data_IF_437949639722
#
_entry.id   IF_437949639722
#
_cell.length_a   1.000
_cell.length_b   1.000
_cell.length_c   1.000
_cell.angle_alpha   90.00
_cell.angle_beta   90.00
_cell.angle_gamma   90.00
#
_symmetry.space_group_name_H-M   'P 1'
#
loop_
_entity.id
_entity.type
_entity.pdbx_description
1 polymer ?
#
# COMPACT_ATOMS: atom_id res chain seq x y z
N UNK A 1 28.56 -36.45 -55.07
CA UNK A 1 28.50 -35.96 -53.76
C UNK A 1 29.16 -34.91 -53.07
N UNK A 2 29.82 -33.95 -53.70
CA UNK A 2 30.19 -32.80 -53.37
C UNK A 2 29.23 -31.39 -52.89
N UNK A 3 28.13 -31.80 -53.64
CA UNK A 3 26.79 -30.85 -53.23
C UNK A 3 26.36 -31.44 -52.02
N UNK A 4 26.65 -32.38 -51.33
CA UNK A 4 25.55 -32.63 -50.15
C UNK A 4 26.32 -32.08 -49.29
N UNK A 5 27.25 -32.16 -48.68
CA UNK A 5 28.43 -31.35 -47.85
C UNK A 5 27.86 -29.76 -47.76
N UNK A 6 27.94 -29.34 -49.12
CA UNK A 6 27.96 -27.80 -48.65
C UNK A 6 26.37 -27.53 -48.29
N UNK A 7 25.27 -27.85 -48.77
CA UNK A 7 23.79 -28.35 -48.28
C UNK A 7 23.82 -27.99 -46.35
N UNK A 8 24.66 -29.49 -46.45
CA UNK A 8 24.43 -29.71 -44.72
C UNK A 8 24.88 -29.05 -44.01
N UNK A 9 26.06 -28.00 -44.54
CA UNK A 9 26.98 -26.97 -43.83
C UNK A 9 26.13 -25.61 -43.41
N UNK A 10 25.23 -25.40 -44.65
CA UNK A 10 24.62 -24.09 -44.59
C UNK A 10 23.03 -24.16 -43.88
N UNK A 11 22.92 -25.58 -43.56
CA UNK A 11 22.02 -26.07 -42.65
C UNK A 11 22.59 -25.50 -41.16
N UNK A 12 23.14 -26.10 -41.22
CA UNK A 12 23.47 -26.20 -39.74
C UNK A 12 24.43 -25.27 -39.36
N UNK A 13 24.63 -24.20 -39.80
CA UNK A 13 24.68 -22.42 -40.13
C UNK A 13 23.60 -21.86 -39.66
N UNK A 14 22.39 -21.76 -40.09
CA UNK A 14 21.25 -21.03 -40.40
C UNK A 14 20.65 -21.89 -38.75
N UNK A 15 20.57 -22.74 -38.70
CA UNK A 15 20.39 -23.45 -37.33
C UNK A 15 20.57 -22.94 -35.91
N UNK A 16 21.81 -22.94 -35.93
CA UNK A 16 22.72 -21.90 -35.19
C UNK A 16 21.86 -20.65 -34.82
N UNK A 17 22.16 -19.89 -35.80
CA UNK A 17 21.88 -18.40 -36.41
C UNK A 17 20.39 -18.19 -35.51
N UNK A 18 19.25 -19.20 -35.40
CA UNK A 18 18.26 -19.45 -34.88
C UNK A 18 17.92 -19.30 -33.98
N UNK A 19 19.11 -20.43 -33.35
CA UNK A 19 19.00 -20.87 -31.85
C UNK A 19 19.48 -19.60 -30.73
N UNK A 20 20.24 -18.80 -31.41
CA UNK A 20 20.85 -17.19 -30.85
C UNK A 20 19.40 -16.17 -30.70
N UNK A 21 18.85 -16.20 -31.72
CA UNK A 21 17.73 -15.82 -31.39
C UNK A 21 16.81 -15.44 -30.67
N UNK A 22 16.58 -16.71 -30.26
CA UNK A 22 15.55 -17.49 -29.45
C UNK A 22 15.31 -17.07 -27.97
N UNK A 23 16.47 -16.67 -27.52
CA UNK A 23 16.71 -16.79 -26.19
C UNK A 23 16.99 -14.58 -25.88
N UNK A 24 15.94 -14.18 -26.18
CA UNK A 24 16.01 -13.21 -25.50
C UNK A 24 14.73 -12.97 -24.44
N UNK A 25 15.11 -13.27 -22.75
CA UNK A 25 14.10 -13.74 -22.35
C UNK A 25 13.98 -12.24 -21.82
N UNK A 26 12.80 -12.14 -21.95
CA UNK A 26 11.65 -10.94 -21.50
C UNK A 26 11.92 -11.42 -19.99
N UNK A 27 12.35 -10.02 -19.61
CA UNK A 27 12.43 -9.38 -17.82
C UNK A 27 10.84 -8.65 -17.66
N UNK A 28 9.42 -9.23 -17.77
CA UNK A 28 8.15 -9.43 -17.60
C UNK A 28 8.00 -8.79 -16.82
N UNK A 29 8.00 -7.76 -15.46
CA UNK A 29 7.76 -7.60 -14.25
C UNK A 29 6.13 -9.09 -14.36
N UNK A 30 6.74 -9.18 -12.95
CA UNK A 30 5.52 -10.20 -12.34
C UNK A 30 5.12 -9.48 -11.29
N UNK A 31 3.94 -9.54 -11.29
CA UNK A 31 2.82 -9.43 -9.96
C UNK A 31 3.09 -10.48 -8.97
N UNK A 32 3.91 -9.36 -7.60
CA UNK A 32 4.43 -10.01 -6.61
C UNK A 32 3.25 -9.64 -6.04
N UNK A 33 2.50 -9.51 -5.72
CA UNK A 33 1.22 -9.66 -4.80
C UNK A 33 0.22 -8.49 -5.53
N UNK A 34 -1.44 -8.73 -5.38
CA UNK A 34 -2.40 -8.15 -5.42
C UNK A 34 -3.80 -8.20 -4.26
N UNK A 35 -4.13 -7.58 -3.89
CA UNK A 35 -4.88 -7.57 -3.00
C UNK A 35 -6.38 -6.05 -3.39
N UNK A 36 -7.34 -6.51 -2.49
CA UNK A 36 -8.30 -5.52 -2.22
C UNK A 36 -8.61 -5.42 -0.77
N UNK A 37 -8.65 -3.79 0.11
CA UNK A 37 -9.04 -4.08 0.75
C UNK A 37 -10.11 -2.93 0.77
N UNK A 38 -11.20 -3.20 1.98
CA UNK A 38 -12.43 -2.48 1.82
C UNK A 38 -13.50 -2.98 2.98
N UNK A 39 -14.15 -1.90 3.00
CA UNK A 39 -15.80 -2.62 4.11
C UNK A 39 -17.23 -2.85 3.12
N UNK A 40 -17.67 -2.77 3.23
CA UNK A 40 -19.14 -2.92 2.71
C UNK A 40 -19.81 -1.13 1.54
N UNK A 41 -19.25 -0.50 2.20
CA UNK A 41 -19.53 1.10 1.61
C UNK A 41 -18.56 0.95 0.65
N UNK A 42 -18.23 2.75 0.23
CA UNK A 42 -17.10 3.11 -0.47
C UNK A 42 -15.87 3.08 0.08
N UNK A 43 -15.10 2.77 -0.51
CA UNK A 43 -13.52 3.27 0.12
C UNK A 43 -12.60 3.37 -0.88
N UNK A 44 -11.61 4.92 -0.74
CA UNK A 44 -10.97 5.54 -1.97
C UNK A 44 -9.38 5.30 -1.24
N UNK A 45 -9.03 4.85 -2.16
CA UNK A 45 -7.12 4.96 -1.96
C UNK A 45 -7.03 6.64 -2.38
N UNK A 46 -6.61 7.36 -1.54
CA UNK A 46 -5.65 8.65 -2.09
C UNK A 46 -4.45 8.29 -2.46
N UNK A 47 -3.43 7.76 -1.41
CA UNK A 47 -2.04 7.40 -1.47
C UNK A 47 -1.45 6.12 -0.69
N UNK A 48 -0.46 5.41 -1.51
CA UNK A 48 0.03 4.47 -1.41
C UNK A 48 2.15 4.41 -1.44
N UNK A 49 2.10 4.26 -0.26
CA UNK A 49 3.78 4.54 -0.19
C UNK A 49 4.67 3.28 0.42
N UNK A 50 5.77 2.59 0.08
CA UNK A 50 6.25 1.44 0.41
C UNK A 50 6.87 1.69 1.63
N UNK A 51 7.25 1.26 2.81
CA UNK A 51 7.61 1.37 4.27
C UNK A 51 8.90 1.07 3.81
N UNK A 52 10.20 1.38 4.90
CA UNK A 52 11.53 0.38 4.73
C UNK A 52 11.27 -1.05 5.17
N UNK A 53 10.68 -1.25 5.87
CA UNK A 53 10.04 -2.84 6.26
C UNK A 53 9.45 -3.21 5.16
N UNK A 54 9.63 -2.86 3.85
CA UNK A 54 9.33 -3.03 2.79
C UNK A 54 7.57 -3.85 2.52
N UNK A 55 6.89 -3.20 3.65
CA UNK A 55 5.29 -3.43 3.60
C UNK A 55 5.20 -2.12 3.14
N UNK A 56 3.62 -1.55 3.08
CA UNK A 56 3.12 -0.36 2.98
C UNK A 56 2.53 0.18 3.68
N UNK A 57 1.90 1.77 3.62
CA UNK A 57 0.94 2.46 3.96
C UNK A 57 0.25 3.08 3.18
N UNK A 58 -0.93 2.65 3.24
CA UNK A 58 -2.27 3.09 2.54
C UNK A 58 -2.68 3.83 3.03
N UNK A 59 -2.87 5.24 2.70
CA UNK A 59 -4.22 6.04 3.03
C UNK A 59 -4.77 6.55 1.88
N UNK A 60 -6.86 6.75 2.56
CA UNK A 60 -7.49 6.91 1.72
C UNK A 60 -8.94 7.26 2.75
N UNK A 61 -9.78 7.86 1.98
CA UNK A 61 -11.49 7.99 2.66
C UNK A 61 -12.14 6.44 2.75
N UNK A 62 -12.89 6.61 3.78
CA UNK A 62 -13.84 5.09 3.75
C UNK A 62 -15.23 5.69 4.40
N UNK A 63 -16.22 5.16 3.72
CA UNK A 63 -17.88 5.41 4.11
C UNK A 63 -18.22 4.34 4.96
N UNK A 64 -17.41 3.26 5.16
CA UNK A 64 -17.66 2.16 5.79
C UNK A 64 -17.38 1.79 7.26
N UNK A 65 -18.82 1.14 7.79
CA UNK A 65 -18.78 0.59 9.13
C UNK A 65 -17.58 -0.58 9.00
N UNK A 66 -17.53 -1.13 10.16
CA UNK A 66 -17.19 -2.44 10.53
C UNK A 66 -17.39 -3.58 9.86
N UNK A 67 -16.74 -3.83 8.24
CA UNK A 67 -17.28 -4.94 7.24
C UNK A 67 -15.91 -4.83 6.67
N UNK A 68 -15.98 -6.13 6.29
CA UNK A 68 -14.69 -6.66 5.25
C UNK A 68 -13.42 -7.23 5.80
N UNK A 69 -12.90 -6.06 5.69
CA UNK A 69 -11.53 -5.91 5.59
C UNK A 69 -11.37 -4.89 7.31
N UNK A 70 -12.21 -3.89 7.33
CA UNK A 70 -12.44 -2.57 7.84
C UNK A 70 -12.51 -3.10 9.23
N UNK A 71 -11.99 -2.90 10.56
CA UNK A 71 -12.03 -3.20 11.76
C UNK A 71 -13.01 -2.28 12.70
N UNK A 72 -12.91 -0.68 12.09
CA UNK A 72 -13.39 0.58 13.32
C UNK A 72 -14.22 1.02 11.97
N UNK A 73 -15.62 1.44 12.67
CA UNK A 73 -16.32 2.42 12.19
C UNK A 73 -16.33 3.35 12.03
N UNK A 74 -16.73 4.24 10.53
CA UNK A 74 -16.69 5.48 10.64
C UNK A 74 -17.11 5.82 11.63
N UNK A 75 -16.69 7.32 11.76
CA UNK A 75 -16.84 8.67 12.76
C UNK A 75 -17.55 9.34 12.49
N UNK A 76 -17.86 9.98 11.26
CA UNK A 76 -18.32 10.54 10.87
C UNK A 76 -19.98 10.88 10.71
N UNK A 77 -20.99 11.17 10.19
CA UNK A 77 -22.31 11.78 10.28
C UNK A 77 -22.75 12.11 8.64
N UNK A 78 -23.69 11.65 8.97
CA UNK A 78 -24.61 12.43 7.64
C UNK A 78 -24.12 12.25 6.10
N UNK A 79 -23.24 10.83 6.40
CA UNK A 79 -22.99 10.80 4.65
C UNK A 79 -21.86 11.16 4.20
N UNK A 80 -20.71 11.65 5.67
CA UNK A 80 -19.15 11.89 5.42
C UNK A 80 -18.46 10.20 5.62
N UNK A 81 -17.39 10.74 5.31
CA UNK A 81 -16.20 9.68 5.40
C UNK A 81 -15.09 10.44 5.78
N UNK A 82 -14.88 9.14 6.75
CA UNK A 82 -13.13 9.75 7.82
C UNK A 82 -12.05 9.05 7.27
N UNK A 83 -10.73 9.56 7.03
CA UNK A 83 -9.46 8.50 6.45
C UNK A 83 -9.23 7.51 7.41
N UNK A 84 -9.05 6.68 6.30
CA UNK A 84 -8.62 5.14 6.75
C UNK A 84 -7.36 4.97 6.32
N UNK A 85 -6.46 4.17 7.30
CA UNK A 85 -4.72 4.59 7.18
C UNK A 85 -4.69 2.78 7.36
N UNK A 86 -3.97 2.24 6.79
CA UNK A 86 -3.60 0.88 6.83
C UNK A 86 -2.27 0.87 6.56
N UNK A 87 -2.11 0.24 7.62
CA UNK A 87 -0.39 -0.67 7.56
C UNK A 87 -0.71 -2.06 6.66
N UNK A 88 0.18 -2.13 5.92
CA UNK A 88 0.13 -4.09 5.34
C UNK A 88 2.35 -4.46 5.19
N UNK A 89 1.86 -6.08 5.26
CA UNK A 89 3.12 -6.36 5.25
C UNK A 89 3.54 -6.15 3.57
N UNK A 90 4.50 -6.75 3.55
CA UNK A 90 5.51 -6.97 2.17
C UNK A 90 4.48 -7.86 0.73
N UNK A 91 3.71 -8.67 1.98
CA UNK A 91 2.75 -9.73 0.65
C UNK A 91 0.99 -8.85 0.79
N UNK A 92 0.75 -7.52 1.71
CA UNK A 92 -0.23 -7.08 1.40
C UNK A 92 -1.44 -7.54 2.67
N UNK A 93 -0.73 -8.35 3.78
CA UNK A 93 -1.54 -8.52 4.90
C UNK A 93 -1.37 -7.09 5.64
N UNK A 94 -2.81 -7.16 6.25
CA UNK A 94 -2.96 -5.83 7.42
C UNK A 94 -2.05 -6.07 8.77
N UNK A 95 -1.30 -5.11 9.15
CA UNK A 95 -1.19 -5.64 10.26
C UNK A 95 -1.67 -4.45 11.12
N UNK A 96 -1.96 -3.29 11.00
CA UNK A 96 -2.86 -2.55 11.52
C UNK A 96 -3.85 -1.34 10.81
N UNK A 97 -4.62 -0.92 11.19
CA UNK A 97 -5.43 0.15 10.61
C UNK A 97 -6.23 1.08 11.62
N UNK A 98 -6.26 2.39 11.14
CA UNK A 98 -7.04 3.19 11.86
C UNK A 98 -7.61 4.14 10.95
N UNK A 99 -9.21 4.38 11.70
CA UNK A 99 -9.78 5.47 10.95
C UNK A 99 -9.69 6.91 12.16
N UNK A 100 -9.47 7.90 10.99
CA UNK A 100 -9.37 9.40 11.36
C UNK A 100 -10.51 9.91 11.26
N UNK A 101 -11.25 10.51 12.28
CA UNK A 101 -11.84 11.75 11.63
C UNK A 101 -12.87 12.23 12.91
N UNK A 102 -14.04 12.61 12.50
CA UNK A 102 -15.13 13.40 13.23
C UNK A 102 -16.47 13.85 12.77
N UNK A 103 -17.43 13.90 14.03
CA UNK A 103 -18.62 14.06 13.67
C UNK A 103 -18.86 15.54 12.38
N UNK A 104 -17.61 16.23 12.13
CA UNK A 104 -18.12 17.55 11.58
C UNK A 104 -16.98 17.45 10.35
N UNK A 105 -16.66 18.12 9.76
CA UNK A 105 -15.76 18.34 8.38
C UNK A 105 -14.28 19.00 9.05
N UNK A 106 -13.49 17.53 9.13
CA UNK A 106 -12.03 17.83 9.03
C UNK A 106 -11.28 17.34 7.66
N UNK A 107 -10.68 18.45 7.33
CA UNK A 107 -9.65 18.73 6.25
C UNK A 107 -8.03 17.98 6.98
N UNK A 108 -8.02 17.12 6.51
CA UNK A 108 -6.80 16.83 6.55
C UNK A 108 -5.90 17.47 5.74
N UNK A 109 -5.10 18.01 6.11
CA UNK A 109 -4.08 19.14 5.50
C UNK A 109 -2.23 18.68 5.05
N UNK A 110 -2.22 17.50 6.05
CA UNK A 110 -0.90 16.97 5.31
C UNK A 110 -0.56 15.67 6.43
N UNK A 111 0.17 14.82 5.24
CA UNK A 111 0.89 13.74 5.98
C UNK A 111 2.31 13.52 6.19
N UNK A 112 2.91 13.64 7.52
CA UNK A 112 4.66 13.37 7.36
C UNK A 112 5.07 12.16 8.45
N UNK A 113 5.49 10.97 7.38
CA UNK A 113 6.45 10.04 7.76
C UNK A 113 7.39 10.90 8.75
N UNK A 114 7.51 9.86 9.87
CA UNK A 114 9.20 10.26 10.69
C UNK A 114 10.12 9.66 9.84
N UNK A 115 11.41 9.63 10.39
CA UNK A 115 12.51 8.89 10.13
C UNK A 115 12.20 7.46 9.97
N UNK A 116 11.28 6.95 11.18
CA UNK A 116 11.40 5.70 11.78
C UNK A 116 10.53 4.77 10.50
N UNK A 117 9.76 5.39 9.82
CA UNK A 117 9.12 4.88 9.09
C UNK A 117 7.26 4.34 9.46
N UNK A 118 7.25 4.63 10.67
CA UNK A 118 5.76 4.30 10.83
C UNK A 118 5.29 5.18 11.73
N UNK A 119 5.61 6.20 11.81
CA UNK A 119 4.74 7.32 12.51
C UNK A 119 4.09 8.54 11.69
N UNK A 120 3.08 8.49 11.35
CA UNK A 120 2.62 9.53 10.20
C UNK A 120 1.63 10.53 11.19
N UNK A 121 2.24 11.76 11.02
CA UNK A 121 1.76 12.93 11.38
C UNK A 121 0.59 13.55 10.69
N UNK A 122 -0.60 13.52 10.91
CA UNK A 122 -1.91 14.46 10.40
C UNK A 122 -2.07 15.43 11.27
N UNK A 123 -1.76 16.54 10.15
CA UNK A 123 -2.67 17.84 10.60
C UNK A 123 -3.74 18.16 9.76
N UNK A 124 -4.76 18.85 10.83
CA UNK A 124 -6.13 18.75 10.73
C UNK A 124 -6.59 20.25 10.27
N UNK A 125 -7.39 21.07 9.54
CA UNK A 125 -7.34 22.29 9.94
C UNK A 125 -9.46 22.47 10.78
N UNK A 126 -9.13 22.55 12.36
CA UNK A 126 -10.43 23.12 13.10
C UNK A 126 -10.23 23.03 14.40
N UNK A 127 -10.94 24.28 14.82
CA UNK A 127 -10.97 25.07 15.61
C UNK A 127 -10.41 23.96 17.86
N UNK A 128 -10.93 22.66 17.56
CA UNK A 128 -10.92 21.99 17.86
C UNK A 128 -9.38 21.11 18.19
N UNK A 129 -8.48 22.03 18.12
CA UNK A 129 -7.37 21.42 18.59
C UNK A 129 -6.34 21.20 19.48
N UNK A 130 -6.84 21.00 20.51
CA UNK A 130 -6.53 20.49 21.57
C UNK A 130 -7.22 18.80 22.12
N UNK A 131 -7.88 18.51 21.99
CA UNK A 131 -8.30 17.21 21.97
C UNK A 131 -8.24 16.08 20.62
N UNK A 132 -7.48 16.73 19.58
CA UNK A 132 -6.98 15.76 18.61
C UNK A 132 -5.11 15.36 19.10
N UNK A 133 -4.88 16.75 18.96
CA UNK A 133 -3.26 16.56 19.04
C UNK A 133 -3.24 15.89 20.87
N UNK A 134 -3.90 15.29 21.61
CA UNK A 134 -4.23 14.84 22.54
C UNK A 134 -3.92 13.04 22.27
N UNK A 135 -4.94 12.52 20.77
CA UNK A 135 -5.41 11.48 20.73
C UNK A 135 -4.18 10.86 19.92
N UNK A 136 -3.60 11.39 18.87
CA UNK A 136 -2.62 11.32 18.21
C UNK A 136 -0.72 11.02 19.23
N UNK A 137 -1.06 11.78 19.65
CA UNK A 137 0.01 11.64 20.80
C UNK A 137 -0.44 10.46 22.10
N UNK A 138 -1.39 10.50 22.57
CA UNK A 138 -1.84 9.11 23.32
C UNK A 138 -1.46 7.76 22.13
N UNK A 139 -1.79 7.52 21.35
CA UNK A 139 -1.26 6.72 20.39
C UNK A 139 0.19 6.14 20.39
N UNK A 140 1.18 7.04 20.54
CA UNK A 140 2.54 6.90 20.91
C UNK A 140 2.88 6.88 21.84
N UNK A 141 2.06 6.94 23.30
CA UNK A 141 2.70 6.81 24.60
C UNK A 141 1.93 5.16 24.91
N UNK A 142 0.93 5.15 24.04
CA UNK A 142 0.39 3.68 24.28
C UNK A 142 1.32 2.08 23.70
N UNK A 143 1.88 2.86 22.56
CA UNK A 143 3.08 1.99 22.13
C UNK A 143 4.49 1.90 22.58
N UNK A 144 4.86 3.09 22.89
CA UNK A 144 5.96 3.39 23.88
C UNK A 144 6.20 2.73 25.54
N UNK A 145 4.90 2.25 25.81
CA UNK A 145 4.59 1.72 27.15
C UNK A 145 4.45 0.22 27.14
N UNK A 146 4.32 -0.58 25.71
CA UNK A 146 3.98 -2.00 25.90
C UNK A 146 5.87 -2.42 25.79
N UNK A 147 6.37 -1.50 24.90
CA UNK A 147 7.88 -1.37 24.63
C UNK A 147 8.73 -2.17 25.80
N UNK A 148 8.18 -1.42 27.11
CA UNK A 148 9.10 -0.48 27.91
C UNK A 148 8.69 -1.60 29.21
N UNK A 149 8.89 -2.59 29.50
CA UNK A 149 9.13 -3.67 30.55
C UNK A 149 8.83 -4.84 30.03
#
# INVERSE_FOLDING_TARGET
>A
MKNIHKNLLLVILTFNFCFYSLSYSQNIPTIQWQNTIGGSSFDFLYSAEQTTDGGYILVGYSYSNISGDKTENFIGSYGRSDYWIVKTDSSGNILWQNTIGGEYEEALTSIKQTTDGDIFWVDFHSQTLQAIKQKIIMILYAQLSITGL
#
